data_IF_190562358235
#
_entry.id   IF_190562358235
#
_cell.length_a   1.000
_cell.length_b   1.000
_cell.length_c   1.000
_cell.angle_alpha   90.00
_cell.angle_beta   90.00
_cell.angle_gamma   90.00
#
_symmetry.space_group_name_H-M   'P 1'
#
loop_
_entity.id
_entity.type
_entity.pdbx_description
1 polymer ?
#
# COMPACT_ATOMS: atom_id res chain seq x y z
N UNK A 1 8.85 -14.96 7.52
CA UNK A 1 7.47 -14.40 7.09
C UNK A 1 6.83 -14.37 8.25
N UNK A 2 6.10 -15.26 7.69
CA UNK A 2 4.37 -15.86 8.85
C UNK A 2 4.61 -15.62 10.33
N UNK A 3 5.46 -16.39 10.97
CA UNK A 3 6.30 -16.52 12.20
C UNK A 3 6.08 -14.87 12.85
N UNK A 4 6.99 -14.37 11.73
CA UNK A 4 7.18 -12.81 12.42
C UNK A 4 5.50 -11.72 12.27
N UNK A 5 5.14 -11.73 11.32
CA UNK A 5 3.67 -11.32 10.92
C UNK A 5 2.82 -11.96 12.19
N UNK A 6 2.78 -12.73 12.46
CA UNK A 6 1.82 -13.19 13.85
C UNK A 6 2.69 -12.63 15.16
N UNK A 7 3.89 -12.86 15.46
CA UNK A 7 4.56 -12.19 16.59
C UNK A 7 3.65 -10.79 16.58
N UNK A 8 3.93 -9.59 15.72
CA UNK A 8 3.33 -8.67 15.12
C UNK A 8 2.02 -8.33 15.72
N UNK A 9 1.48 -9.50 14.67
CA UNK A 9 -0.15 -9.11 15.16
C UNK A 9 -0.92 -9.57 16.74
N UNK A 10 0.06 -10.53 17.16
CA UNK A 10 0.11 -10.47 18.92
C UNK A 10 0.45 -9.40 19.74
N UNK A 11 1.49 -8.61 19.42
CA UNK A 11 1.73 -7.30 19.71
C UNK A 11 0.87 -6.74 19.88
N UNK A 12 0.18 -6.04 18.93
CA UNK A 12 -1.43 -5.33 18.34
C UNK A 12 -2.07 -5.93 19.28
N UNK A 13 -2.76 -7.15 19.53
CA UNK A 13 -4.02 -7.60 19.77
C UNK A 13 -3.94 -7.20 21.82
N UNK A 14 -2.01 -7.52 21.93
CA UNK A 14 -1.84 -7.52 23.69
C UNK A 14 -1.85 -5.80 24.20
N UNK A 15 -2.01 -4.94 23.03
CA UNK A 15 -1.50 -3.37 23.48
C UNK A 15 -3.05 -2.71 22.63
N UNK A 16 -4.13 -3.78 22.44
CA UNK A 16 -5.50 -3.28 22.43
C UNK A 16 -6.37 -3.02 23.54
N UNK A 17 -7.29 -2.73 23.40
CA UNK A 17 -8.51 -2.80 24.25
C UNK A 17 -9.20 -3.90 23.76
N UNK A 18 -9.48 -4.93 25.34
CA UNK A 18 -10.28 -5.72 25.15
C UNK A 18 -11.39 -5.76 24.25
N UNK A 19 -11.34 -7.11 23.02
CA UNK A 19 -12.70 -7.14 21.96
C UNK A 19 -12.66 -6.51 21.21
N UNK A 20 -11.20 -5.54 20.52
CA UNK A 20 -11.30 -4.56 19.54
C UNK A 20 -11.15 -5.77 18.39
N UNK A 21 -10.25 -6.56 18.42
CA UNK A 21 -10.03 -7.14 17.45
C UNK A 21 -10.82 -8.86 17.68
N UNK A 22 -12.34 -8.96 18.05
CA UNK A 22 -12.80 -10.19 18.44
C UNK A 22 -12.82 -10.47 16.48
N UNK A 23 -12.28 -11.83 16.54
CA UNK A 23 -12.80 -12.36 14.65
C UNK A 23 -14.24 -12.67 14.60
N UNK A 24 -14.91 -12.91 15.79
CA UNK A 24 -16.59 -13.84 15.52
C UNK A 24 -17.28 -12.17 15.30
N UNK A 25 -16.79 -11.19 15.85
CA UNK A 25 -17.63 -10.13 15.46
C UNK A 25 -17.47 -9.72 13.77
N UNK A 26 -16.35 -9.87 13.58
CA UNK A 26 -15.78 -8.93 12.09
C UNK A 26 -15.84 -10.25 11.15
N UNK A 27 -16.15 -11.26 11.34
CA UNK A 27 -16.50 -12.43 9.89
C UNK A 27 -17.87 -11.96 9.18
N UNK A 28 -18.74 -11.27 9.34
CA UNK A 28 -19.86 -11.22 8.50
C UNK A 28 -20.34 -9.73 9.03
N UNK A 29 -19.61 -8.61 9.42
CA UNK A 29 -19.95 -7.77 9.81
C UNK A 29 -19.14 -6.31 9.57
N UNK A 30 -19.20 -5.20 8.93
CA UNK A 30 -18.98 -4.08 8.66
C UNK A 30 -18.73 -3.38 10.14
N UNK A 31 -17.22 -3.59 10.64
CA UNK A 31 -17.61 -2.56 12.20
C UNK A 31 -17.96 -1.60 11.69
N UNK A 32 -18.37 -0.65 12.73
CA UNK A 32 -18.34 0.93 12.89
C UNK A 32 -17.39 1.31 12.67
N UNK A 33 -17.59 2.74 12.19
CA UNK A 33 -16.81 3.70 11.57
C UNK A 33 -15.37 4.04 12.39
N UNK A 34 -15.72 4.15 13.60
CA UNK A 34 -14.90 4.56 15.33
C UNK A 34 -14.33 3.13 15.78
N UNK A 35 -14.67 2.13 15.28
CA UNK A 35 -14.20 0.62 15.52
C UNK A 35 -13.23 0.74 14.52
N UNK A 36 -13.30 0.54 13.19
CA UNK A 36 -12.31 0.83 12.14
C UNK A 36 -10.97 1.48 12.39
N UNK A 37 -11.40 3.06 12.79
CA UNK A 37 -10.45 4.16 13.25
C UNK A 37 -9.48 3.34 14.06
N UNK A 38 -9.60 3.44 15.30
CA UNK A 38 -9.46 2.45 16.43
C UNK A 38 -8.66 1.40 16.22
N UNK A 39 -9.45 0.40 14.93
CA UNK A 39 -7.93 -0.42 14.76
C UNK A 39 -7.16 -0.17 14.06
N UNK A 40 -6.91 0.65 13.21
CA UNK A 40 -6.17 1.34 12.39
C UNK A 40 -5.37 1.99 13.22
N UNK A 41 -5.64 2.54 14.34
CA UNK A 41 -4.91 3.61 15.64
C UNK A 41 -3.88 2.70 16.12
N UNK A 42 -4.41 1.70 16.71
CA UNK A 42 -3.95 0.44 17.38
C UNK A 42 -2.41 -0.37 16.59
N UNK A 43 -2.52 -0.75 15.48
CA UNK A 43 -1.88 -1.07 14.38
C UNK A 43 -0.66 -0.86 13.76
N UNK A 44 -1.34 1.00 13.75
CA UNK A 44 -0.15 2.17 13.80
C UNK A 44 0.69 2.15 14.72
N UNK A 45 0.06 2.48 16.05
CA UNK A 45 0.60 2.72 16.78
C UNK A 45 2.03 1.72 17.69
N UNK A 46 1.47 0.62 16.96
CA UNK A 46 2.04 -0.80 17.88
C UNK A 46 3.33 -1.16 16.55
N UNK A 47 3.62 -0.48 15.20
CA UNK A 47 4.28 -0.54 14.26
C UNK A 47 5.04 0.51 14.50
N UNK A 48 4.82 1.42 14.38
CA UNK A 48 5.65 2.79 14.20
C UNK A 48 6.31 3.34 15.39
N UNK A 49 5.64 3.47 16.68
CA UNK A 49 5.63 3.69 18.09
C UNK A 49 6.56 2.78 18.80
N UNK A 50 6.06 1.45 18.72
CA UNK A 50 6.61 0.64 19.72
C UNK A 50 7.82 0.00 19.13
N UNK A 51 6.96 -1.02 17.66
CA UNK A 51 8.34 -1.68 17.22
C UNK A 51 9.46 -1.18 16.58
N UNK A 52 8.90 0.62 16.09
CA UNK A 52 9.63 1.24 15.06
C UNK A 52 9.78 1.16 14.15
N UNK A 53 9.00 0.64 13.55
CA UNK A 53 9.15 0.96 11.73
C UNK A 53 9.30 2.06 10.81
N UNK A 54 9.83 2.57 10.13
CA UNK A 54 9.86 3.66 9.67
C UNK A 54 10.64 3.42 8.30
N UNK A 55 10.10 4.73 7.44
CA UNK A 55 10.80 4.88 6.10
C UNK A 55 12.24 5.20 6.22
N UNK A 56 13.13 4.04 5.63
CA UNK A 56 14.72 4.49 5.33
C UNK A 56 14.81 5.50 4.21
N UNK A 57 15.45 6.31 4.00
CA UNK A 57 16.01 6.82 2.66
C UNK A 57 16.75 5.54 1.95
N UNK A 58 16.92 5.38 0.63
CA UNK A 58 17.80 4.55 -0.06
C UNK A 58 18.10 4.57 -1.17
N UNK A 59 19.07 4.02 -1.53
CA UNK A 59 19.60 4.45 -2.93
C UNK A 59 19.57 3.20 -4.01
N UNK A 60 18.43 3.37 -4.44
CA UNK A 60 18.71 2.45 -5.86
C UNK A 60 19.60 1.61 -6.15
N UNK A 61 20.69 2.56 -6.97
CA UNK A 61 21.96 2.12 -6.96
C UNK A 61 22.98 1.11 -6.02
N UNK A 62 22.68 1.24 -5.18
CA UNK A 62 23.30 0.75 -4.28
C UNK A 62 23.47 -0.31 -3.31
N UNK A 63 21.79 -0.20 -3.61
CA UNK A 63 21.18 -0.55 -2.01
C UNK A 63 20.31 -2.13 -2.92
N UNK A 64 19.85 -1.87 -4.28
CA UNK A 64 19.53 -2.82 -5.67
C UNK A 64 18.05 -3.12 -4.75
N UNK A 65 17.86 -4.67 -4.60
CA UNK A 65 16.26 -5.03 -4.20
C UNK A 65 16.49 -5.29 -2.68
N UNK A 66 17.36 -5.27 -2.30
CA UNK A 66 17.32 -5.43 -0.35
C UNK A 66 16.36 -4.95 0.11
N UNK A 67 15.57 -3.67 -0.07
CA UNK A 67 14.50 -2.90 0.22
C UNK A 67 13.05 -3.28 0.06
N UNK A 68 13.08 -4.30 -0.50
CA UNK A 68 12.15 -5.63 -0.69
C UNK A 68 12.16 -6.84 -0.29
N UNK A 69 13.18 -7.07 0.32
CA UNK A 69 12.89 -8.33 1.12
C UNK A 69 12.32 -8.07 2.47
N UNK A 70 11.33 -8.61 2.22
CA UNK A 70 10.47 -8.64 3.84
C UNK A 70 11.13 -9.67 4.72
N UNK A 71 11.18 -10.14 4.73
CA UNK A 71 12.00 -10.90 6.20
C UNK A 71 13.20 -9.87 6.55
N UNK A 72 14.23 -8.89 6.06
CA UNK A 72 15.28 -7.93 6.80
C UNK A 72 13.97 -6.73 7.25
N UNK A 73 13.12 -6.15 6.47
CA UNK A 73 12.10 -5.74 6.57
C UNK A 73 11.53 -6.04 7.68
N UNK A 74 10.96 -7.63 8.08
CA UNK A 74 9.89 -7.65 9.42
C UNK A 74 11.21 -7.42 10.35
N UNK A 75 12.46 -7.44 10.08
CA UNK A 75 13.70 -7.98 11.23
C UNK A 75 14.32 -6.63 11.64
N UNK A 76 14.69 -5.78 10.58
CA UNK A 76 15.28 -4.61 11.20
C UNK A 76 14.03 -3.28 11.49
N UNK A 77 12.96 -2.82 10.91
CA UNK A 77 11.87 -2.60 11.12
C UNK A 77 11.86 -1.40 10.00
N UNK A 78 13.19 -1.73 8.86
CA UNK A 78 13.29 -1.03 8.08
C UNK A 78 12.91 -0.78 6.90
N UNK A 79 12.30 -0.23 5.90
CA UNK A 79 11.64 -0.63 4.50
C UNK A 79 11.37 0.94 3.91
N UNK A 80 10.71 0.39 2.52
CA UNK A 80 10.23 1.50 1.62
C UNK A 80 8.54 1.71 1.78
N UNK A 81 8.04 2.58 0.97
CA UNK A 81 6.62 2.56 1.63
C UNK A 81 5.82 1.49 0.93
N UNK A 82 6.15 0.99 -0.34
CA UNK A 82 5.58 0.03 -0.78
C UNK A 82 5.48 -1.68 0.41
N UNK A 83 7.24 -1.60 1.35
CA UNK A 83 7.37 -2.88 1.90
C UNK A 83 6.63 -2.82 3.46
N UNK A 84 6.63 -1.70 3.99
CA UNK A 84 6.06 -1.00 5.02
C UNK A 84 4.71 -1.04 4.96
N UNK A 85 3.81 -0.70 3.85
CA UNK A 85 2.41 -1.06 3.64
C UNK A 85 1.90 -2.58 3.42
N UNK A 86 2.69 -3.30 2.93
CA UNK A 86 2.67 -4.72 2.68
C UNK A 86 2.74 -5.45 3.91
N UNK A 87 3.39 -4.69 4.87
CA UNK A 87 3.96 -5.55 6.43
C UNK A 87 2.48 -5.45 7.47
N UNK A 88 2.24 -3.97 7.11
CA UNK A 88 0.74 -2.86 8.00
C UNK A 88 -0.10 -4.06 7.54
N UNK A 89 -0.69 -4.30 6.10
CA UNK A 89 -1.58 -4.81 5.64
C UNK A 89 -1.70 -6.39 6.08
N UNK A 90 -0.37 -7.23 6.45
CA UNK A 90 0.04 -8.40 6.44
C UNK A 90 -0.25 -8.53 8.04
N UNK A 91 0.10 -7.66 8.67
CA UNK A 91 -0.23 -7.92 10.07
C UNK A 91 -2.19 -7.42 10.09
N UNK A 92 -2.83 -6.48 9.34
CA UNK A 92 -3.98 -6.01 9.83
C UNK A 92 -4.64 -7.44 9.54
N UNK A 93 -4.20 -8.21 8.42
CA UNK A 93 -4.87 -10.06 7.79
C UNK A 93 -4.90 -10.62 9.13
N UNK A 94 -4.12 -10.74 9.80
CA UNK A 94 -3.58 -11.78 10.98
C UNK A 94 -4.58 -11.40 12.01
N UNK A 95 -4.46 -9.96 11.94
CA UNK A 95 -6.15 -9.73 12.96
C UNK A 95 -7.44 -9.63 12.51
N UNK A 96 -7.51 -10.13 11.25
CA UNK A 96 -9.24 -10.29 10.48
C UNK A 96 -9.27 -9.12 10.16
N UNK A 97 -8.48 -8.08 9.67
CA UNK A 97 -9.00 -6.58 9.29
C UNK A 97 -8.84 -6.55 7.92
N UNK A 98 -9.62 -6.92 6.83
CA UNK A 98 -9.60 -7.21 5.16
C UNK A 98 -9.07 -5.69 4.99
N UNK A 99 -7.89 -5.52 4.55
CA UNK A 99 -6.77 -4.44 3.73
C UNK A 99 -6.65 -4.60 2.15
N UNK A 100 -6.45 -3.50 1.77
CA UNK A 100 -6.14 -3.32 0.41
C UNK A 100 -4.42 -2.28 0.48
N UNK A 101 -3.91 -2.26 -0.38
CA UNK A 101 -2.93 -1.57 -0.72
C UNK A 101 -3.12 -0.73 -1.79
N UNK A 102 -2.66 1.19 -1.71
CA UNK A 102 -3.28 1.91 -2.41
C UNK A 102 -2.16 2.53 -3.16
N UNK A 103 -1.46 2.53 -4.01
CA UNK A 103 -0.02 3.10 -5.14
C UNK A 103 -0.97 4.79 -4.36
N UNK A 104 0.06 5.67 -4.30
CA UNK A 104 -0.56 6.78 -4.35
C UNK A 104 1.12 7.55 -5.47
N UNK A 105 0.59 8.36 -6.78
CA UNK A 105 1.21 8.95 -6.90
C UNK A 105 1.38 10.72 -6.36
N UNK A 106 2.12 10.87 -5.12
CA UNK A 106 2.54 11.99 -5.18
C UNK A 106 2.76 13.01 -6.05
N UNK A 107 2.46 14.73 -6.18
CA UNK A 107 2.79 15.08 -7.55
C UNK A 107 4.40 15.24 -6.80
N UNK A 108 5.40 15.08 -8.68
CA UNK A 108 6.62 15.99 -8.34
C UNK A 108 6.69 17.08 -6.98
N UNK A 109 7.36 16.33 -6.34
CA UNK A 109 8.19 17.71 -4.77
C UNK A 109 8.54 18.56 -5.92
N UNK A 110 7.51 19.97 -5.85
CA UNK A 110 8.53 21.17 -7.15
C UNK A 110 9.87 21.38 -6.45
N UNK A 111 10.54 21.15 -7.75
CA UNK A 111 12.05 21.22 -8.09
C UNK A 111 12.38 22.13 -6.91
N UNK A 112 13.05 22.23 -6.07
CA UNK A 112 13.04 23.10 -4.51
C UNK A 112 14.63 23.56 -5.83
N UNK A 113 14.86 24.63 -5.94
CA UNK A 113 15.64 25.44 -6.73
C UNK A 113 17.23 25.35 -6.48
N UNK A 114 17.47 24.13 -7.11
CA UNK A 114 18.63 23.10 -5.86
C UNK A 114 20.29 24.65 -6.86
N UNK A 115 20.60 25.18 -5.75
CA UNK A 115 21.46 26.10 -6.04
C UNK A 115 22.54 25.46 -7.26
N UNK A 116 22.76 26.11 -8.08
CA UNK A 116 23.64 26.11 -9.19
C UNK A 116 25.13 25.14 -9.32
N UNK A 117 25.55 25.38 -8.09
CA UNK A 117 26.80 25.19 -7.10
C UNK A 117 26.51 23.54 -6.64
N UNK A 118 25.56 22.93 -6.66
CA UNK A 118 25.21 21.74 -6.09
C UNK A 118 24.62 21.02 -7.36
N UNK A 119 23.81 21.81 -8.01
CA UNK A 119 23.60 20.92 -9.43
C UNK A 119 24.28 20.74 -10.02
N UNK A 120 25.53 21.38 -10.16
CA UNK A 120 26.95 20.94 -11.11
C UNK A 120 27.49 19.73 -10.12
N UNK A 121 27.32 19.49 -8.87
CA UNK A 121 27.92 18.55 -8.09
C UNK A 121 27.12 16.69 -8.43
N UNK A 122 25.52 17.08 -8.78
CA UNK A 122 24.57 16.25 -8.48
C UNK A 122 24.55 16.02 -10.31
N UNK A 123 25.38 16.43 -11.48
CA UNK A 123 25.06 16.62 -12.89
C UNK A 123 25.89 15.41 -12.94
N UNK A 124 26.80 14.89 -12.33
CA UNK A 124 27.75 13.34 -11.97
C UNK A 124 27.03 12.40 -11.17
N UNK A 125 25.89 13.16 -10.13
CA UNK A 125 25.32 12.19 -9.05
C UNK A 125 23.59 12.18 -9.70
N UNK A 126 23.25 11.54 -10.48
CA UNK A 126 21.98 11.45 -11.09
C UNK A 126 21.29 10.81 -9.32
N UNK A 127 20.69 11.37 -8.82
CA UNK A 127 20.01 11.00 -7.72
C UNK A 127 18.92 11.18 -8.43
N UNK A 128 18.43 9.29 -8.77
CA UNK A 128 17.64 8.89 -9.64
C UNK A 128 16.05 8.42 -8.92
N UNK A 129 15.22 9.65 -9.24
CA UNK A 129 13.97 9.67 -8.72
C UNK A 129 13.45 8.22 -8.25
N UNK A 130 13.00 8.42 -6.98
CA UNK A 130 12.80 6.92 -6.53
C UNK A 130 11.21 6.45 -7.24
N UNK A 131 11.22 5.14 -8.12
CA UNK A 131 10.41 4.65 -9.09
C UNK A 131 9.06 4.98 -8.53
N UNK A 132 7.71 5.09 -9.04
CA UNK A 132 6.52 5.78 -9.09
C UNK A 132 5.92 4.13 -8.87
N UNK A 133 4.95 3.80 -7.73
CA UNK A 133 4.77 5.16 -7.02
C UNK A 133 5.22 4.87 -5.70
N UNK A 134 5.54 6.78 -5.35
CA UNK A 134 6.72 7.38 -4.45
C UNK A 134 5.26 7.06 -3.24
N UNK A 135 4.77 7.04 -2.76
CA UNK A 135 3.72 6.31 -1.59
C UNK A 135 2.79 5.45 -1.83
N UNK A 136 2.09 4.56 -0.74
CA UNK A 136 1.62 3.61 -0.55
C UNK A 136 0.64 3.91 0.87
N UNK A 137 -0.75 3.77 0.40
CA UNK A 137 -1.64 3.92 1.81
C UNK A 137 -1.44 2.53 1.85
N UNK A 138 -3.03 2.10 3.13
CA UNK A 138 -3.74 1.39 3.22
C UNK A 138 -4.97 1.37 3.18
N UNK A 139 -6.15 0.36 2.88
CA UNK A 139 -7.43 0.83 2.92
C UNK A 139 -8.13 -0.27 3.48
N UNK A 140 -9.19 -0.21 4.73
CA UNK A 140 -10.54 -1.18 4.83
C UNK A 140 -11.38 -1.27 3.80
N UNK A 141 -11.69 -2.70 4.00
CA UNK A 141 -12.01 -3.23 2.51
C UNK A 141 -12.91 -4.37 2.96
N UNK A 142 -14.26 -3.94 4.12
CA UNK A 142 -15.18 -4.39 4.59
C UNK A 142 -16.53 -4.93 3.17
N UNK A 143 -16.71 -5.94 3.33
CA UNK A 143 -17.83 -6.29 2.33
C UNK A 143 -19.00 -5.49 1.58
N UNK A 144 -19.49 -4.91 2.84
CA UNK A 144 -20.31 -3.61 2.64
C UNK A 144 -19.68 -2.44 2.35
N UNK A 145 -18.68 -1.83 2.16
CA UNK A 145 -17.92 -0.99 1.86
C UNK A 145 -17.69 -1.53 0.61
N UNK A 146 -17.21 -2.39 -0.17
CA UNK A 146 -17.16 -2.83 -1.49
C UNK A 146 -18.13 -2.87 -2.12
N UNK A 147 -19.21 -3.21 -1.90
CA UNK A 147 -20.46 -3.11 -2.18
C UNK A 147 -20.85 -2.09 -2.48
N UNK A 148 -21.15 -0.97 -1.76
CA UNK A 148 -21.52 0.79 -1.70
C UNK A 148 -20.38 1.25 -2.53
N UNK A 149 -19.13 0.92 -2.99
CA UNK A 149 -18.76 1.54 -3.76
C UNK A 149 -18.35 1.18 -5.27
N UNK A 150 -19.41 -0.16 -5.92
CA UNK A 150 -19.20 -0.36 -7.21
C UNK A 150 -20.33 0.32 -8.29
N UNK A 151 -20.28 1.41 -8.52
CA UNK A 151 -21.26 2.52 -9.01
C UNK A 151 -21.65 1.75 -10.70
N UNK A 152 -22.88 1.33 -10.56
CA UNK A 152 -23.29 0.79 -11.82
C UNK A 152 -23.53 -0.52 -11.96
N UNK A 153 -23.19 -2.10 -11.10
CA UNK A 153 -23.43 -2.99 -10.99
C UNK A 153 -25.00 -3.47 -11.53
N UNK A 154 -25.51 -2.93 -12.78
CA UNK A 154 -27.09 -3.72 -13.43
C UNK A 154 -27.20 -4.96 -14.60
N UNK A 155 -25.84 -5.94 -14.33
CA UNK A 155 -25.69 -7.17 -14.64
C UNK A 155 -26.28 -7.84 -13.58
N UNK A 156 -27.50 -8.39 -13.87
CA UNK A 156 -28.21 -9.17 -13.18
C UNK A 156 -27.44 -10.69 -12.40
N UNK A 157 -26.43 -11.08 -13.08
CA UNK A 157 -26.06 -12.28 -13.12
C UNK A 157 -24.24 -11.81 -12.74
N UNK A 158 -24.30 -10.85 -11.51
CA UNK A 158 -22.98 -11.08 -10.59
C UNK A 158 -23.75 -10.33 -9.41
N UNK A 159 -24.81 -10.48 -9.25
CA UNK A 159 -25.41 -10.24 -8.04
C UNK A 159 -25.01 -11.32 -7.06
N UNK A 160 -23.67 -11.26 -6.65
CA UNK A 160 -23.05 -11.19 -5.24
C UNK A 160 -23.90 -11.24 -4.42
N UNK A 161 -24.19 -12.44 -3.35
CA UNK A 161 -25.47 -12.68 -2.35
C UNK A 161 -24.72 -11.12 -1.30
N UNK A 162 -25.25 -10.26 -1.28
CA UNK A 162 -25.37 -8.95 -0.48
C UNK A 162 -26.27 -9.37 0.36
N UNK A 163 -26.21 -9.62 1.56
CA UNK A 163 -27.16 -10.35 2.88
C UNK A 163 -28.29 -9.35 2.54
N UNK A 164 -29.37 -9.49 2.23
CA UNK A 164 -30.71 -8.81 2.51
C UNK A 164 -31.22 -7.77 3.53
N UNK A 165 -30.15 -8.40 4.67
CA UNK A 165 -30.72 -7.93 6.18
C UNK A 165 -29.42 -6.20 6.48
N UNK A 166 -28.51 -6.17 5.29
CA UNK A 166 -27.72 -4.73 5.13
C UNK A 166 -28.32 -3.31 5.61
N UNK A 167 -28.74 -2.84 6.27
CA UNK A 167 -30.25 -1.92 6.37
C UNK A 167 -28.56 -0.90 6.09
N UNK A 168 -28.79 -0.28 5.05
CA UNK A 168 -27.66 0.63 4.58
C UNK A 168 -28.29 2.33 4.92
N UNK A 169 -28.83 2.80 5.87
CA UNK A 169 -29.24 3.39 6.32
C UNK A 169 -28.31 5.10 6.83
N UNK A 170 -26.98 4.34 6.65
CA UNK A 170 -25.65 5.52 6.78
C UNK A 170 -25.07 5.42 6.33
N UNK A 171 -25.17 6.18 4.91
CA UNK A 171 -23.88 6.18 3.87
C UNK A 171 -22.20 6.34 4.69
N UNK A 172 -22.51 7.03 5.65
CA UNK A 172 -20.93 7.76 6.37
C UNK A 172 -20.57 6.32 6.96
N UNK A 173 -21.27 5.49 7.42
CA UNK A 173 -21.14 4.29 8.44
C UNK A 173 -19.80 2.94 7.04
N UNK A 174 -20.09 3.73 5.89
CA UNK A 174 -19.00 2.82 5.14
C UNK A 174 -18.74 3.42 4.36
N UNK A 175 -17.98 4.52 4.84
CA UNK A 175 -16.39 5.23 4.48
C UNK A 175 -15.40 4.14 5.15
N UNK A 176 -14.68 3.72 3.83
CA UNK A 176 -13.29 3.39 4.08
C UNK A 176 -12.48 4.25 4.61
N UNK A 177 -11.83 3.55 6.04
CA UNK A 177 -10.32 4.39 6.70
C UNK A 177 -9.05 4.29 6.01
N UNK A 178 -7.95 4.82 6.26
CA UNK A 178 -6.71 4.82 5.24
C UNK A 178 -5.84 5.02 6.50
N UNK A 179 -4.93 4.29 6.26
CA UNK A 179 -3.48 4.74 7.25
C UNK A 179 -2.48 5.14 6.32
N UNK A 180 -1.81 5.62 6.56
CA UNK A 180 -0.27 5.89 6.00
C UNK A 180 0.47 5.48 6.75
N UNK A 181 1.30 4.06 6.27
CA UNK A 181 2.09 3.67 6.56
C UNK A 181 3.74 4.45 6.65
N UNK A 182 3.97 5.08 6.10
CA UNK A 182 5.11 6.08 6.17
C UNK A 182 5.30 6.94 7.37
N UNK A 183 3.99 7.71 7.68
CA UNK A 183 3.34 8.87 8.63
C UNK A 183 3.50 7.76 9.93
N UNK A 184 3.14 6.89 10.34
CA UNK A 184 1.84 6.15 11.03
C UNK A 184 1.24 7.47 11.63
N UNK A 185 0.19 7.54 10.14
CA UNK A 185 -1.50 8.18 10.80
C UNK A 185 -2.79 7.34 10.01
N UNK A 186 -3.38 7.71 10.65
CA UNK A 186 -4.76 7.35 10.38
C UNK A 186 -5.17 8.47 9.77
N UNK A 187 -6.49 8.23 8.58
CA UNK A 187 -6.87 9.44 7.91
C UNK A 187 -8.22 9.03 7.55
N UNK A 188 -9.14 9.98 7.72
CA UNK A 188 -10.66 9.64 6.87
C UNK A 188 -10.51 9.94 5.52
N UNK A 189 -11.36 9.67 4.56
CA UNK A 189 -11.72 9.88 3.35
C UNK A 189 -11.33 11.16 2.76
N UNK A 190 -11.43 12.22 3.65
CA UNK A 190 -11.79 13.65 3.15
C UNK A 190 -10.76 14.30 3.45
N UNK A 191 -9.92 13.30 5.09
CA UNK A 191 -8.60 13.69 4.46
C UNK A 191 -7.56 13.60 3.98
N UNK A 192 -7.54 11.85 3.60
CA UNK A 192 -6.97 11.34 2.40
C UNK A 192 -6.86 12.15 1.12
N UNK A 193 -8.44 13.28 0.65
CA UNK A 193 -8.55 13.27 -0.08
C UNK A 193 -7.92 14.81 -0.54
N UNK A 194 -8.27 15.53 0.60
CA UNK A 194 -7.38 16.89 0.47
C UNK A 194 -5.90 16.90 0.96
N UNK A 195 -5.03 15.70 1.65
CA UNK A 195 -4.00 15.81 1.30
C UNK A 195 -3.22 15.16 -0.04
N UNK A 196 -3.92 14.11 -0.88
CA UNK A 196 -3.62 13.63 -1.62
C UNK A 196 -4.48 13.88 -3.27
N UNK A 197 -4.39 14.97 -3.61
CA UNK A 197 -5.56 15.56 -4.62
C UNK A 197 -5.79 14.83 -5.92
N UNK A 198 -4.95 14.25 -6.18
CA UNK A 198 -4.63 13.15 -7.45
C UNK A 198 -4.51 11.75 -6.99
N UNK A 199 -5.21 11.67 -6.04
CA UNK A 199 -5.51 10.22 -5.92
C UNK A 199 -6.49 9.85 -6.45
N UNK A 200 -6.76 9.35 -7.44
CA UNK A 200 -7.62 8.64 -8.16
C UNK A 200 -8.98 7.58 -7.18
N UNK A 201 -9.73 8.22 -6.11
CA UNK A 201 -10.18 7.55 -5.39
C UNK A 201 -11.57 6.34 -5.85
N UNK A 202 -11.90 7.00 -7.32
CA UNK A 202 -13.80 6.22 -7.76
C UNK A 202 -13.52 6.32 -9.24
N UNK A 203 -13.23 4.74 -9.38
CA UNK A 203 -14.34 4.42 -10.69
C UNK A 203 -12.94 3.98 -11.54
N UNK A 204 -11.56 3.79 -11.71
CA UNK A 204 -11.03 3.34 -12.42
C UNK A 204 -10.02 2.50 -12.26
N UNK A 205 -10.03 2.39 -10.51
CA UNK A 205 -9.21 1.39 -9.70
C UNK A 205 -9.71 0.17 -9.87
N UNK A 206 -9.72 -0.71 -10.64
CA UNK A 206 -10.56 -2.15 -10.53
C UNK A 206 -10.23 -2.46 -8.52
N UNK A 207 -10.98 -2.31 -7.98
CA UNK A 207 -11.13 -2.08 -6.75
C UNK A 207 -10.09 -3.22 -5.95
N UNK A 208 -9.82 -4.47 -6.68
CA UNK A 208 -8.21 -4.83 -5.83
C UNK A 208 -7.02 -4.86 -6.58
N UNK A 209 -6.39 -3.87 -5.51
CA UNK A 209 -4.69 -3.82 -6.51
C UNK A 209 -4.38 -5.42 -5.93
N UNK A 210 -4.80 -5.98 -7.27
CA UNK A 210 -4.67 -7.45 -7.05
C UNK A 210 -3.46 -8.34 -6.65
N UNK A 211 -2.76 -8.90 -6.04
CA UNK A 211 -1.72 -9.86 -6.20
C UNK A 211 -0.68 -9.94 -7.14
N UNK A 212 -0.89 -9.58 -7.88
CA UNK A 212 -0.39 -9.29 -9.73
C UNK A 212 -0.19 -8.20 -9.75
N UNK A 213 -0.95 -6.42 -8.99
CA UNK A 213 -0.32 -4.93 -9.28
C UNK A 213 0.46 -5.27 -8.40
N UNK A 214 0.17 -5.56 -7.16
CA UNK A 214 1.63 -5.59 -5.97
C UNK A 214 2.95 -6.39 -6.64
N UNK A 215 2.18 -7.60 -7.24
CA UNK A 215 3.88 -8.29 -8.11
C UNK A 215 4.45 -7.35 -8.83
N UNK A 216 3.48 -6.54 -9.80
CA UNK A 216 3.69 -5.90 -11.14
C UNK A 216 4.86 -4.77 -10.34
N UNK A 217 4.05 -4.10 -9.36
CA UNK A 217 4.99 -2.72 -9.07
C UNK A 217 6.36 -3.23 -8.46
N UNK A 218 6.17 -4.70 -7.61
CA UNK A 218 7.79 -4.94 -7.25
C UNK A 218 8.20 -5.28 -8.84
N UNK A 219 8.02 -5.97 -9.64
CA UNK A 219 8.83 -6.22 -10.69
C UNK A 219 9.23 -4.71 -11.51
N UNK A 220 8.74 -3.54 -11.64
CA UNK A 220 8.90 -2.37 -11.81
C UNK A 220 10.03 -1.96 -11.09
N UNK A 221 9.61 -2.03 -9.91
CA UNK A 221 10.88 -1.28 -8.96
C UNK A 221 12.30 -1.98 -9.56
N UNK A 222 12.19 -3.18 -9.51
CA UNK A 222 13.75 -4.27 -9.41
C UNK A 222 13.63 -4.08 -11.03
N UNK A 223 13.09 -4.08 -12.07
CA UNK A 223 13.43 -3.59 -13.34
C UNK A 223 14.58 -2.11 -13.00
N UNK A 224 13.58 -1.52 -12.96
CA UNK A 224 14.65 0.47 -12.46
C UNK A 224 15.62 0.08 -11.73
N UNK A 225 15.77 -0.62 -10.27
CA UNK A 225 17.18 -0.56 -9.80
C UNK A 225 18.20 -1.39 -10.44
N UNK A 226 17.81 -2.65 -11.21
CA UNK A 226 18.73 -3.52 -12.30
C UNK A 226 19.28 -2.79 -13.32
N UNK A 227 18.22 -1.97 -14.11
CA UNK A 227 19.11 -0.77 -15.17
C UNK A 227 19.57 0.42 -14.61
N UNK A 228 19.58 0.64 -13.41
CA UNK A 228 20.66 1.56 -12.53
C UNK A 228 21.78 1.27 -12.62
N UNK A 229 21.94 0.03 -11.86
CA UNK A 229 23.14 -0.91 -12.38
C UNK A 229 23.80 -1.48 -13.62
N UNK A 230 23.09 -0.77 -14.37
CA UNK A 230 23.89 -1.91 -15.64
C UNK A 230 23.63 -3.31 -15.74
N UNK A 231 22.95 -3.85 -14.74
CA UNK A 231 22.88 -5.18 -15.17
C UNK A 231 21.62 -5.49 -15.51
N UNK A 232 22.27 -5.46 -16.83
CA UNK A 232 21.14 -6.07 -18.61
C UNK A 232 20.42 -7.31 -18.08
N UNK A 233 20.81 -7.94 -17.96
CA UNK A 233 20.97 -9.72 -18.04
C UNK A 233 19.26 -9.69 -16.31
N UNK A 234 19.73 -9.05 -15.67
CA UNK A 234 18.15 -9.32 -14.51
C UNK A 234 17.36 -7.92 -14.92
N UNK A 235 18.07 -7.14 -15.56
CA UNK A 235 16.40 -6.13 -16.24
C UNK A 235 15.84 -6.77 -17.03
N UNK A 236 16.40 -7.75 -18.03
CA UNK A 236 15.61 -8.55 -19.01
C UNK A 236 14.82 -9.54 -18.88
N UNK A 237 15.24 -10.44 -17.16
CA UNK A 237 14.71 -11.13 -16.15
C UNK A 237 13.33 -10.76 -15.55
N UNK A 238 13.65 -9.42 -15.26
CA UNK A 238 12.43 -8.96 -14.42
C UNK A 238 11.39 -7.88 -15.15
N UNK A 239 11.59 -7.85 -16.65
CA UNK A 239 10.67 -6.99 -17.27
C UNK A 239 9.90 -8.18 -17.69
N UNK A 240 10.62 -9.32 -18.45
CA UNK A 240 9.66 -10.62 -18.25
C UNK A 240 9.01 -10.40 -17.90
N UNK A 241 9.44 -10.78 -16.32
CA UNK A 241 8.14 -11.07 -15.17
C UNK A 241 7.14 -9.75 -15.22
N UNK A 242 7.32 -8.81 -15.27
CA UNK A 242 6.16 -7.91 -15.24
C UNK A 242 6.00 -7.78 -16.70
N UNK A 243 5.78 -8.30 -17.86
CA UNK A 243 5.26 -8.40 -18.74
C UNK A 243 4.43 -9.69 -18.44
N UNK A 244 4.87 -10.51 -17.56
CA UNK A 244 3.63 -11.31 -17.41
C UNK A 244 2.58 -11.25 -16.40
N UNK A 245 3.18 -10.50 -15.76
CA UNK A 245 1.84 -9.73 -14.39
C UNK A 245 1.31 -8.04 -14.86
N UNK A 246 1.55 -7.94 -16.24
CA UNK A 246 0.80 -6.12 -16.65
C UNK A 246 1.49 -6.32 -18.06
N UNK A 247 0.34 -6.92 -18.77
CA UNK A 247 0.64 -6.70 -20.16
C UNK A 247 0.26 -5.14 -21.26
N UNK A 248 -0.11 -4.53 -19.99
CA UNK A 248 -0.46 -2.85 -20.73
C UNK A 248 0.61 -1.75 -19.88
N UNK A 249 1.59 -2.54 -19.03
CA UNK A 249 2.79 -1.56 -18.80
C UNK A 249 3.17 -0.41 -19.89
N UNK A 250 3.35 0.85 -19.27
CA UNK A 250 3.75 1.95 -20.33
C UNK A 250 5.36 1.44 -20.24
N UNK A 251 5.90 0.67 -19.71
CA UNK A 251 7.25 0.27 -20.24
C UNK A 251 7.29 -0.48 -21.45
N UNK A 252 6.51 -1.06 -22.14
CA UNK A 252 6.20 -1.41 -23.82
C UNK A 252 6.89 -0.71 -24.35
N UNK A 253 6.30 0.49 -24.38
CA UNK A 253 6.80 1.59 -25.48
C UNK A 253 8.32 1.82 -25.68
N UNK A 254 9.35 1.17 -24.54
CA UNK A 254 10.80 1.63 -24.68
C UNK A 254 11.08 0.18 -25.24
N UNK A 255 10.72 -0.98 -24.71
CA UNK A 255 11.22 -1.77 -25.18
C UNK A 255 10.80 -2.20 -27.22
N UNK A 256 9.90 -1.33 -27.24
CA UNK A 256 9.27 -1.74 -28.76
C UNK A 256 9.69 -0.33 -29.64
N UNK A 257 10.50 0.70 -29.42
CA UNK A 257 11.03 1.32 -29.93
C UNK A 257 12.64 0.56 -30.29
#
# INVERSE_FOLDING_TARGET
MQNRLQSLAAEVQNAAPADLFDADATKHHTPPLDVQQQQLQCITQTLFHKARFRQDPFEWVYEGLSPLDMLDVLTSGKGISLTLATTFAGVARELGVPMSLLPILEAPVPEVAIPDNIRHRQATQTFATAPEPNAWLVRTEWPAQMAALQPGAKHPEHQTLVPRDVNLTNAQELQPCFADPVKGSVMSLADCQAKYPHMQLAGQWRWDVSVLQVLAEFARVAVTAHQRRGESDAVAFWMYQLMALDCMAPEWQHVMS
#
